data_IF_250116794644
#
_entry.id   IF_250116794644
#
_cell.length_a   1.000
_cell.length_b   1.000
_cell.length_c   1.000
_cell.angle_alpha   90.00
_cell.angle_beta   90.00
_cell.angle_gamma   90.00
#
_symmetry.space_group_name_H-M   'P 1'
#
loop_
_entity.id
_entity.type
_entity.pdbx_description
1 polymer ?
#
# COMPACT_ATOMS: atom_id res chain seq x y z
N UNK A 1 3.01 7.19 -23.38
CA UNK A 1 1.56 7.68 -23.34
C UNK A 1 1.28 8.34 -21.50
N UNK A 2 1.83 9.50 -22.42
CA UNK A 2 1.81 10.78 -21.57
C UNK A 2 0.70 11.45 -21.34
N UNK A 3 -0.49 11.14 -21.41
CA UNK A 3 -1.55 11.92 -21.32
C UNK A 3 -2.79 10.61 -21.00
N UNK A 4 -2.54 9.62 -20.75
CA UNK A 4 -3.26 8.67 -20.36
C UNK A 4 -3.04 8.27 -18.82
N UNK A 5 -3.00 6.85 -18.42
CA UNK A 5 -2.67 7.28 -16.87
C UNK A 5 -1.26 7.68 -15.96
N UNK A 6 -0.28 8.11 -16.88
CA UNK A 6 0.62 8.60 -16.24
C UNK A 6 0.55 10.14 -16.04
N UNK A 7 -0.41 10.78 -16.09
CA UNK A 7 -0.94 11.89 -16.10
C UNK A 7 -2.01 11.91 -14.61
N UNK A 8 -2.99 11.13 -14.79
CA UNK A 8 -3.60 11.00 -13.23
C UNK A 8 -3.02 10.78 -12.23
N UNK A 9 -1.59 9.79 -12.31
CA UNK A 9 -0.93 9.36 -11.45
C UNK A 9 0.03 10.74 -11.01
N UNK A 10 0.74 11.65 -11.97
CA UNK A 10 1.47 12.61 -11.94
C UNK A 10 0.40 13.85 -10.98
N UNK A 11 -1.11 13.58 -11.40
CA UNK A 11 -1.97 14.33 -10.46
C UNK A 11 -2.27 14.62 -9.42
N UNK A 12 -2.29 12.81 -8.67
CA UNK A 12 -2.34 12.65 -7.70
C UNK A 12 -1.03 13.08 -6.86
N UNK A 13 0.33 12.57 -7.49
CA UNK A 13 1.38 12.75 -6.94
C UNK A 13 1.95 14.70 -6.37
N UNK A 14 1.23 15.30 -7.23
CA UNK A 14 1.48 16.91 -7.37
C UNK A 14 0.36 16.67 -6.43
N UNK A 15 -0.83 16.57 -6.27
CA UNK A 15 -1.78 16.75 -5.26
C UNK A 15 -1.25 16.55 -3.87
N UNK A 16 -0.82 15.51 -2.94
CA UNK A 16 -0.20 14.47 -2.59
C UNK A 16 0.95 15.93 -2.20
N UNK A 17 1.37 16.66 -2.59
CA UNK A 17 3.37 17.34 -2.36
C UNK A 17 2.67 18.42 -2.02
N UNK A 18 1.32 18.90 -2.40
CA UNK A 18 1.04 20.81 -2.14
C UNK A 18 0.39 20.55 -0.84
N UNK A 19 0.07 18.90 0.05
CA UNK A 19 -0.78 19.15 1.29
C UNK A 19 0.53 19.31 2.54
N UNK A 20 -0.29 19.34 3.49
CA UNK A 20 0.59 19.10 4.85
C UNK A 20 -0.28 18.25 5.57
N UNK A 21 -0.08 17.48 6.51
CA UNK A 21 -0.51 16.53 7.06
C UNK A 21 -0.47 17.06 8.83
N UNK A 22 -1.39 16.78 9.67
CA UNK A 22 -1.07 17.28 11.26
C UNK A 22 -0.63 15.91 11.60
N UNK A 23 -0.01 15.48 12.25
CA UNK A 23 0.19 14.21 13.17
C UNK A 23 0.74 14.52 14.47
N UNK A 24 0.19 13.78 15.09
CA UNK A 24 1.03 13.77 17.02
C UNK A 24 1.57 12.26 16.58
N UNK A 25 3.00 13.04 17.15
CA UNK A 25 4.30 12.11 17.33
C UNK A 25 4.20 12.14 18.69
N UNK A 26 4.35 10.67 19.78
CA UNK A 26 4.68 10.71 20.87
C UNK A 26 4.02 11.49 21.56
N UNK A 27 3.22 12.21 21.17
CA UNK A 27 2.24 13.08 21.79
C UNK A 27 2.03 14.80 21.55
N UNK A 28 3.33 14.89 20.47
CA UNK A 28 3.54 16.45 19.83
C UNK A 28 3.14 16.73 18.50
N UNK A 29 2.28 17.49 19.15
CA UNK A 29 2.15 18.23 17.25
C UNK A 29 2.94 18.49 16.08
N UNK A 30 2.92 18.14 14.96
CA UNK A 30 4.20 18.07 13.92
C UNK A 30 3.17 18.26 12.91
N UNK A 31 3.30 18.86 11.96
CA UNK A 31 2.75 19.73 10.30
C UNK A 31 3.71 18.40 9.74
N UNK A 32 3.70 17.17 8.69
CA UNK A 32 4.36 16.72 7.82
C UNK A 32 4.11 16.89 6.72
N UNK A 33 5.02 16.20 5.45
CA UNK A 33 5.01 16.02 3.87
C UNK A 33 3.66 14.38 3.96
N UNK A 34 3.70 14.52 3.20
CA UNK A 34 2.66 13.06 2.75
C UNK A 34 4.03 11.88 3.37
N UNK A 35 5.27 11.92 2.29
CA UNK A 35 6.16 10.55 3.05
C UNK A 35 6.85 10.57 4.18
N UNK A 36 6.85 12.09 4.45
CA UNK A 36 6.70 11.78 6.63
C UNK A 36 6.07 11.24 7.31
N UNK A 37 4.51 11.86 6.88
CA UNK A 37 3.10 10.86 7.41
C UNK A 37 3.24 10.05 7.37
N UNK A 38 3.42 9.16 5.92
CA UNK A 38 3.05 8.26 5.53
C UNK A 38 3.99 7.07 5.88
N UNK A 39 5.57 7.69 6.25
CA UNK A 39 6.32 6.47 6.96
C UNK A 39 6.17 6.26 8.59
N UNK A 40 5.62 7.05 9.18
CA UNK A 40 4.70 7.06 10.64
C UNK A 40 3.78 6.28 10.70
N UNK A 41 3.15 5.84 9.54
CA UNK A 41 2.04 4.26 9.41
C UNK A 41 2.94 3.16 9.83
N UNK A 42 3.97 2.87 9.94
CA UNK A 42 5.10 1.63 10.47
C UNK A 42 5.86 2.39 11.79
N UNK A 43 5.34 3.23 12.43
CA UNK A 43 5.97 3.76 13.83
C UNK A 43 5.57 2.68 14.87
N UNK A 44 6.83 2.84 15.75
CA UNK A 44 6.44 1.72 16.96
C UNK A 44 5.03 1.97 18.17
N UNK A 45 5.24 3.58 18.06
CA UNK A 45 4.37 3.61 19.14
C UNK A 45 2.78 4.20 18.47
N UNK A 46 1.43 3.28 18.75
CA UNK A 46 0.86 2.62 17.91
C UNK A 46 -0.47 4.36 18.20
N UNK A 47 -0.38 5.35 18.85
CA UNK A 47 -0.58 6.74 19.29
C UNK A 47 -0.42 7.73 17.83
N UNK A 48 0.68 7.30 17.71
CA UNK A 48 1.46 8.28 16.52
C UNK A 48 0.96 7.13 15.07
N UNK A 49 0.60 5.97 15.20
CA UNK A 49 0.31 5.22 14.00
C UNK A 49 -1.58 5.67 13.89
N UNK A 50 -2.22 5.59 14.79
CA UNK A 50 -3.13 5.80 14.70
C UNK A 50 -3.38 7.33 14.00
N UNK A 51 -2.59 8.41 14.57
CA UNK A 51 -2.99 9.42 14.32
C UNK A 51 -2.27 9.96 12.81
N UNK A 52 -1.63 9.41 12.17
CA UNK A 52 -1.16 9.41 11.13
C UNK A 52 -1.98 8.85 10.12
N UNK A 53 -2.67 7.71 10.36
CA UNK A 53 -3.43 7.28 9.70
C UNK A 53 -5.04 8.09 9.70
N UNK A 54 -5.73 8.88 10.43
CA UNK A 54 -6.63 9.14 10.44
C UNK A 54 -6.23 10.52 9.79
N UNK A 55 -4.95 11.04 10.06
CA UNK A 55 -4.77 12.53 9.22
C UNK A 55 -4.59 12.53 7.77
N UNK A 56 -3.57 11.26 6.98
CA UNK A 56 -3.84 11.08 5.82
C UNK A 56 -5.16 10.60 5.09
N UNK A 57 -5.90 9.76 5.75
CA UNK A 57 -7.35 9.66 5.05
C UNK A 57 -8.34 10.19 5.24
N UNK A 58 -8.16 11.45 6.56
CA UNK A 58 -8.97 11.92 6.52
C UNK A 58 -9.17 13.15 5.67
N UNK A 59 -7.82 13.80 5.09
CA UNK A 59 -7.52 14.56 4.19
C UNK A 59 -8.01 14.32 2.96
N UNK A 60 -7.43 12.81 2.48
CA UNK A 60 -7.38 12.23 1.19
C UNK A 60 -9.34 11.82 1.25
N UNK A 61 -10.53 11.61 1.98
CA UNK A 61 -11.57 11.30 1.97
C UNK A 61 -12.48 12.74 1.76
N UNK A 62 -11.63 14.05 2.18
CA UNK A 62 -12.56 15.25 1.52
C UNK A 62 -12.15 15.36 0.20
N UNK A 63 -11.30 15.04 -0.60
CA UNK A 63 -11.11 15.70 -1.88
C UNK A 63 -11.19 14.01 -2.67
N UNK A 64 -12.27 13.04 -2.10
CA UNK A 64 -12.69 11.94 -2.78
C UNK A 64 -13.02 11.79 -4.12
N UNK A 65 -14.02 13.03 -4.68
CA UNK A 65 -14.56 13.34 -6.05
C UNK A 65 -13.47 12.96 -6.95
N UNK A 66 -12.05 14.45 -6.51
CA UNK A 66 -11.12 13.89 -7.78
C UNK A 66 -10.67 13.14 -7.83
N UNK A 67 -10.60 11.91 -6.91
CA UNK A 67 -9.62 10.63 -6.92
C UNK A 67 -10.27 9.75 -7.65
N UNK A 68 -12.09 10.04 -7.44
CA UNK A 68 -13.06 8.88 -7.99
C UNK A 68 -13.08 9.47 -9.71
N UNK A 69 -12.95 11.07 -9.83
CA UNK A 69 -12.69 11.17 -10.94
C UNK A 69 -11.68 10.81 -12.05
N UNK A 70 -10.53 10.98 -11.23
CA UNK A 70 -9.68 10.22 -11.81
C UNK A 70 -9.56 8.67 -11.98
N UNK A 71 -9.88 8.45 -11.15
CA UNK A 71 -10.24 6.33 -11.52
C UNK A 71 -11.05 5.93 -12.44
N UNK A 72 -12.39 6.80 -12.74
CA UNK A 72 -13.22 6.79 -13.38
C UNK A 72 -12.47 6.98 -15.01
N UNK A 73 -11.54 8.29 -14.95
CA UNK A 73 -11.03 8.82 -16.39
C UNK A 73 -9.80 7.50 -17.03
N UNK A 74 -9.63 6.51 -15.60
CA UNK A 74 -8.64 5.71 -15.95
C UNK A 74 -8.94 4.66 -16.08
N UNK A 75 -10.21 4.29 -16.07
CA UNK A 75 -10.88 3.22 -16.30
C UNK A 75 -11.34 3.15 -18.19
N UNK A 76 -12.22 4.59 -18.20
CA UNK A 76 -12.19 4.48 -19.11
C UNK A 76 -11.77 4.61 -20.55
N UNK A 77 -10.44 5.06 -19.76
CA UNK A 77 -8.84 4.83 -21.15
C UNK A 77 -8.80 3.67 -21.79
N UNK A 78 -8.58 2.87 -20.20
CA UNK A 78 -8.28 1.41 -20.52
C UNK A 78 -9.94 0.52 -20.83
N UNK A 79 -10.70 0.59 -20.96
CA UNK A 79 -11.87 -0.12 -21.72
C UNK A 79 -11.56 0.75 -23.29
N UNK A 80 -11.53 1.83 -23.54
CA UNK A 80 -11.30 2.18 -25.06
C UNK A 80 -10.20 1.52 -25.58
N UNK A 81 -8.83 1.13 -25.04
CA UNK A 81 -7.65 0.55 -25.44
C UNK A 81 -8.09 -1.05 -25.43
N UNK A 82 -8.61 -1.56 -24.40
CA UNK A 82 -9.59 -2.89 -24.72
C UNK A 82 -10.58 -3.19 -26.06
N UNK A 83 -10.81 -2.10 -25.88
CA UNK A 83 -12.13 -2.07 -27.27
C UNK A 83 -10.99 -1.79 -28.63
N UNK A 84 -10.41 -0.97 -29.13
CA UNK A 84 -9.34 -0.69 -30.12
C UNK A 84 -8.36 -1.58 -30.35
N UNK A 85 -7.81 -2.30 -29.25
CA UNK A 85 -7.49 -3.67 -29.26
C UNK A 85 -7.60 -5.30 -29.29
N UNK A 86 -9.06 -4.99 -29.33
CA UNK A 86 -9.87 -6.22 -29.73
C UNK A 86 -9.68 -7.00 -28.39
N UNK A 87 -9.69 -6.79 -26.93
CA UNK A 87 -9.06 -7.67 -26.24
C UNK A 87 -10.50 -8.22 -25.60
N UNK A 88 -10.85 -9.45 -25.80
CA UNK A 88 -11.66 -10.55 -24.74
C UNK A 88 -12.12 -10.23 -23.70
N UNK A 89 -11.17 -9.50 -22.46
CA UNK A 89 -11.66 -9.16 -21.52
C UNK A 89 -10.76 -8.13 -20.85
N UNK A 90 -10.81 -6.79 -19.99
CA UNK A 90 -10.07 -5.86 -19.72
C UNK A 90 -8.80 -6.46 -18.82
N UNK A 91 -8.84 -8.27 -18.52
CA UNK A 91 -7.49 -8.71 -18.06
C UNK A 91 -6.46 -9.35 -19.03
N UNK A 92 -7.29 -9.25 -20.67
CA UNK A 92 -6.37 -9.94 -21.46
C UNK A 92 -5.52 -9.53 -21.84
N UNK A 93 -5.23 -8.42 -21.83
CA UNK A 93 -3.94 -7.55 -21.66
C UNK A 93 -2.47 -7.79 -20.74
N UNK A 94 -3.29 -7.78 -19.52
CA UNK A 94 -2.08 -8.33 -18.57
C UNK A 94 -1.66 -9.80 -18.32
N UNK A 95 -2.75 -10.64 -19.01
CA UNK A 95 -2.61 -11.91 -19.31
C UNK A 95 -1.21 -12.31 -20.40
N UNK A 96 -1.29 -11.48 -21.69
CA UNK A 96 -0.55 -11.57 -22.81
C UNK A 96 0.77 -10.79 -22.23
N UNK A 97 0.86 -9.84 -21.55
CA UNK A 97 1.85 -9.34 -20.86
C UNK A 97 3.12 -9.88 -19.72
N UNK A 98 2.36 -10.91 -18.98
CA UNK A 98 2.29 -11.57 -17.99
C UNK A 98 3.12 -13.05 -18.44
N UNK A 99 2.73 -13.45 -20.33
CA UNK A 99 3.17 -14.35 -20.44
C UNK A 99 1.97 -16.07 -19.77
N UNK A 100 0.60 -15.45 -19.49
CA UNK A 100 0.16 -16.29 -18.72
C UNK A 100 -1.01 -16.50 -19.02
N UNK A 101 -1.84 -17.29 -18.65
CA UNK A 101 -3.12 -18.13 -19.22
C UNK A 101 -4.09 -17.82 -18.36
N UNK A 102 -5.59 -17.52 -18.77
CA UNK A 102 -6.56 -16.89 -17.58
C UNK A 102 -6.74 -18.14 -16.91
N UNK A 103 -6.70 -19.68 -17.02
CA UNK A 103 -6.80 -20.76 -16.09
C UNK A 103 -5.94 -20.56 -15.26
N UNK A 104 -4.75 -20.36 -15.64
CA UNK A 104 -3.52 -20.10 -14.50
C UNK A 104 -4.11 -18.80 -13.15
N UNK A 105 -4.89 -17.73 -13.90
CA UNK A 105 -4.74 -16.85 -12.83
C UNK A 105 -6.08 -17.06 -11.92
N UNK A 106 -6.84 -18.00 -12.91
CA UNK A 106 -8.37 -18.88 -12.00
C UNK A 106 -8.51 -19.32 -10.98
N UNK A 107 -6.63 -20.26 -11.00
CA UNK A 107 -6.06 -21.04 -9.65
C UNK A 107 -5.67 -20.55 -8.62
N UNK A 108 -4.88 -19.51 -9.31
CA UNK A 108 -4.04 -18.48 -7.88
C UNK A 108 -5.17 -17.67 -7.27
N UNK A 109 -6.22 -17.52 -7.76
CA UNK A 109 -7.46 -16.55 -6.99
C UNK A 109 -8.45 -17.72 -6.20
N UNK A 110 -8.49 -18.85 -6.67
CA UNK A 110 -9.07 -19.50 -6.41
C UNK A 110 -8.24 -20.27 -4.99
N UNK A 111 -6.96 -20.62 -4.74
CA UNK A 111 -5.56 -20.98 -4.35
C UNK A 111 -6.02 -19.46 -3.06
N UNK A 112 -5.91 -17.93 -3.51
CA UNK A 112 -5.77 -17.44 -2.06
C UNK A 112 -7.47 -17.33 -1.62
N UNK A 113 -8.10 -17.38 -2.26
CA UNK A 113 -9.60 -17.84 -1.44
C UNK A 113 -9.91 -18.50 -0.82
N UNK A 114 -9.15 -19.94 -0.71
CA UNK A 114 -9.84 -21.23 -0.45
C UNK A 114 -8.70 -20.91 0.91
N UNK A 115 -7.20 -20.06 1.23
CA UNK A 115 -6.48 -20.26 2.36
C UNK A 115 -6.58 -18.81 2.76
N UNK A 116 -7.91 -18.10 2.91
CA UNK A 116 -8.45 -16.84 3.39
C UNK A 116 -7.98 -16.47 4.98
N UNK A 117 -8.55 -18.00 5.34
CA UNK A 117 -8.95 -18.14 6.73
C UNK A 117 -7.68 -18.27 7.41
N UNK A 118 -6.46 -18.60 6.69
CA UNK A 118 -5.04 -18.95 7.34
C UNK A 118 -4.58 -17.18 7.95
N UNK A 119 -4.94 -16.40 6.75
CA UNK A 119 -4.95 -14.83 7.02
C UNK A 119 -5.42 -14.63 8.12
N UNK A 120 -6.65 -15.23 7.94
CA UNK A 120 -7.22 -14.61 9.23
C UNK A 120 -6.96 -14.81 10.68
N UNK A 121 -6.83 -16.04 10.53
CA UNK A 121 -6.19 -16.57 12.06
C UNK A 121 -4.88 -15.82 12.17
N UNK A 122 -3.74 -15.39 11.28
CA UNK A 122 -2.78 -14.90 11.79
C UNK A 122 -3.15 -13.11 11.88
N UNK A 123 -4.07 -12.94 11.48
CA UNK A 123 -4.67 -11.42 12.06
C UNK A 123 -4.72 -11.27 13.51
N UNK A 124 -5.69 -12.67 14.25
CA UNK A 124 -6.29 -12.68 15.13
C UNK A 124 -5.11 -12.91 16.18
N UNK A 125 -4.38 -13.99 15.60
CA UNK A 125 -3.00 -13.82 16.26
C UNK A 125 -1.85 -12.93 16.77
N UNK A 126 -1.98 -12.32 15.64
CA UNK A 126 -1.28 -10.62 15.91
C UNK A 126 -1.84 -9.72 16.83
N UNK A 127 -3.04 -9.57 16.92
CA UNK A 127 -3.78 -9.09 17.86
C UNK A 127 -3.85 -9.37 19.08
N UNK A 128 -3.35 -10.43 19.25
CA UNK A 128 -3.18 -11.66 21.05
C UNK A 128 -2.10 -11.06 20.76
N UNK A 129 -1.07 -11.40 20.13
CA UNK A 129 0.37 -10.53 20.44
C UNK A 129 0.62 -9.06 21.36
N UNK A 130 -0.40 -8.66 20.53
CA UNK A 130 -0.31 -7.13 20.78
C UNK A 130 -0.70 -6.24 21.67
N UNK A 131 -1.76 -7.61 22.37
CA UNK A 131 -2.65 -7.17 22.95
C UNK A 131 -4.16 -6.39 22.87
N UNK A 132 -4.61 -6.10 21.59
CA UNK A 132 -5.69 -5.67 21.24
C UNK A 132 -6.56 -6.56 21.06
N UNK A 133 -7.50 -6.35 21.88
CA UNK A 133 -9.20 -6.63 21.19
C UNK A 133 -9.40 -6.84 19.55
N UNK A 134 -9.29 -5.79 19.11
CA UNK A 134 -9.33 -6.19 17.65
C UNK A 134 -8.14 -5.24 17.12
N UNK A 135 -7.31 -5.23 15.68
CA UNK A 135 -6.64 -4.35 14.81
C UNK A 135 -7.09 -3.68 14.34
N UNK A 136 -6.68 -2.69 13.71
CA UNK A 136 -7.31 -1.20 13.18
C UNK A 136 -6.12 -1.35 12.03
N UNK A 137 -6.61 -0.38 11.24
CA UNK A 137 -5.84 -0.72 9.75
C UNK A 137 -4.53 -0.61 10.11
N UNK A 138 -4.62 0.96 10.37
CA UNK A 138 -3.29 0.97 11.26
C UNK A 138 -1.95 0.41 11.91
N UNK A 139 -2.94 -0.90 12.50
CA UNK A 139 -1.82 -2.18 13.28
C UNK A 139 -1.49 -3.17 12.03
N UNK A 140 -1.83 -3.05 11.21
CA UNK A 140 -1.60 -4.09 10.38
C UNK A 140 0.00 -4.34 9.51
N UNK A 141 0.42 -3.43 9.29
CA UNK A 141 1.94 -3.63 9.34
C UNK A 141 2.77 -3.14 10.47
N UNK A 142 2.23 -2.70 11.61
CA UNK A 142 3.41 -2.66 12.57
C UNK A 142 3.80 -3.57 13.20
N UNK A 143 5.14 -3.21 13.50
CA UNK A 143 6.29 -4.23 14.09
C UNK A 143 5.36 -4.58 15.07
N UNK A 144 5.68 -6.13 15.37
CA UNK A 144 5.25 -6.70 16.68
C UNK A 144 6.45 -6.24 18.04
N UNK A 145 5.61 -6.27 19.42
CA UNK A 145 6.44 -5.79 20.51
C UNK A 145 7.94 -6.48 20.58
N UNK A 146 7.65 -7.91 20.44
CA UNK A 146 9.67 -8.66 20.25
C UNK A 146 10.33 -8.46 19.57
N UNK A 147 9.95 -7.55 18.37
CA UNK A 147 10.87 -7.12 17.53
C UNK A 147 12.22 -6.41 18.11
N UNK A 148 13.27 -7.06 18.48
CA UNK A 148 14.15 -5.96 18.46
C UNK A 148 14.40 -5.08 17.81
N UNK A 149 14.90 -3.93 17.99
CA UNK A 149 14.93 -2.66 16.88
C UNK A 149 16.58 -2.86 16.53
N UNK A 150 17.13 -3.26 15.31
CA UNK A 150 18.64 -3.16 15.35
C UNK A 150 18.73 -2.32 14.08
N UNK A 151 19.08 -1.48 14.74
CA UNK A 151 20.03 -0.35 13.98
C UNK A 151 20.99 -1.16 13.46
N UNK A 152 21.38 -0.34 11.86
CA UNK A 152 22.63 -0.76 11.08
C UNK A 152 23.33 0.22 10.39
N UNK A 153 24.28 0.31 10.65
CA UNK A 153 24.86 1.82 9.91
C UNK A 153 24.59 1.40 8.32
N UNK A 154 24.62 2.33 7.32
CA UNK A 154 24.23 2.16 6.07
C UNK A 154 25.26 0.66 5.05
N UNK A 155 26.69 0.97 6.01
CA UNK A 155 27.76 -0.01 4.79
C UNK A 155 27.52 -0.91 5.63
N UNK A 156 27.12 -1.40 6.66
CA UNK A 156 27.04 -2.77 7.43
C UNK A 156 25.71 -3.32 6.89
N UNK A 157 24.58 -2.67 7.02
CA UNK A 157 23.12 -3.03 6.32
C UNK A 157 23.96 -3.26 4.21
N UNK A 158 24.32 -2.26 3.98
CA UNK A 158 24.73 -2.76 2.16
C UNK A 158 25.88 -4.43 2.54
N UNK A 159 26.42 -4.72 3.39
CA UNK A 159 27.66 -5.53 3.25
C UNK A 159 26.58 -7.03 3.84
N UNK A 160 25.86 -6.81 4.48
CA UNK A 160 24.99 -7.63 4.59
C UNK A 160 23.97 -8.42 3.40
N UNK A 161 23.34 -7.57 2.73
CA UNK A 161 22.67 -7.74 1.44
C UNK A 161 23.41 -8.38 0.81
N UNK A 162 24.76 -7.53 0.42
CA UNK A 162 25.05 -8.48 -0.66
C UNK A 162 25.70 -10.09 0.73
N UNK A 163 25.93 -10.14 1.46
CA UNK A 163 26.57 -11.54 1.78
C UNK A 163 25.63 -12.21 1.41
N UNK A 164 23.84 -11.80 1.51
CA UNK A 164 22.53 -12.38 1.48
C UNK A 164 22.30 -13.09 -0.39
N UNK A 165 22.84 -12.07 -0.69
CA UNK A 165 22.19 -12.10 -2.08
C UNK A 165 23.69 -12.88 -2.87
N UNK A 166 24.87 -13.11 -2.49
CA UNK A 166 25.65 -14.11 -2.76
C UNK A 166 25.55 -15.64 -2.36
N UNK A 167 24.74 -15.76 -1.92
CA UNK A 167 24.49 -17.37 -0.95
C UNK A 167 23.65 -18.01 -2.23
N UNK A 168 22.43 -17.44 -2.75
CA UNK A 168 21.81 -17.23 -3.83
C UNK A 168 23.07 -17.40 -5.83
#
# INVERSE_FOLDING_TARGET
>A
DQCGIYAWQQLQSKWLNTRTFEVKVEGKKKTLSYGEANGLLSHHDRATRESANKSIYGLLGKDGEIFASALRNICNDWLNVCERRKYNSPMHASLIANDVDQETIDNLLNAIEDNTNLYRRYLKLKAKIMKLPKLGCHDIIASLPQARSMTFSFDKAKDLAIRAYRKF
#
